data_IF_354775572575
#
_entry.id   IF_354775572575
#
_cell.length_a   1.000
_cell.length_b   1.000
_cell.length_c   1.000
_cell.angle_alpha   90.00
_cell.angle_beta   90.00
_cell.angle_gamma   90.00
#
_symmetry.space_group_name_H-M   'P 1'
#
loop_
_entity.id
_entity.type
_entity.pdbx_description
1 polymer ?
#
# COMPACT_ATOMS: atom_id res chain seq x y z
N UNK A 1 33.20 -38.53 25.09
CA UNK A 1 33.40 -37.47 24.06
C UNK A 1 33.25 -37.83 23.01
N UNK A 2 34.15 -38.78 21.90
CA UNK A 2 33.56 -38.77 20.55
C UNK A 2 32.31 -38.92 20.04
N UNK A 3 31.55 -39.92 20.56
CA UNK A 3 30.18 -40.20 20.32
C UNK A 3 29.34 -39.10 20.12
N UNK A 4 29.51 -38.40 21.52
CA UNK A 4 28.96 -36.93 21.91
C UNK A 4 28.70 -35.98 20.34
N UNK A 5 30.51 -35.58 20.43
CA UNK A 5 30.63 -34.58 19.27
C UNK A 5 29.82 -35.09 17.95
N UNK A 6 29.66 -36.53 17.45
CA UNK A 6 29.67 -36.84 16.51
C UNK A 6 27.96 -37.00 16.09
N UNK A 7 27.23 -37.34 17.14
CA UNK A 7 25.73 -36.88 17.41
C UNK A 7 25.36 -35.13 17.39
N UNK A 8 26.14 -34.56 18.01
CA UNK A 8 26.03 -32.89 17.79
C UNK A 8 26.29 -32.58 16.36
N UNK A 9 27.36 -33.29 15.79
CA UNK A 9 27.56 -32.66 14.41
C UNK A 9 26.39 -33.22 13.42
N UNK A 10 25.81 -34.18 13.32
CA UNK A 10 24.47 -34.60 12.87
C UNK A 10 23.51 -34.56 12.95
N UNK A 11 23.26 -33.62 13.77
CA UNK A 11 22.22 -32.95 14.64
C UNK A 11 22.21 -31.44 14.10
N UNK A 12 23.39 -30.62 13.80
CA UNK A 12 23.38 -29.62 13.34
C UNK A 12 23.10 -29.82 11.53
N UNK A 13 23.63 -30.66 10.83
CA UNK A 13 23.31 -30.70 9.49
C UNK A 13 22.21 -31.27 9.23
N UNK A 14 21.26 -31.74 10.26
CA UNK A 14 19.92 -31.92 9.78
C UNK A 14 19.29 -30.96 9.64
N UNK A 15 19.61 -29.94 11.07
CA UNK A 15 19.40 -28.51 10.49
C UNK A 15 19.34 -27.26 10.33
N UNK A 16 20.98 -27.55 9.13
CA UNK A 16 20.92 -26.77 8.10
C UNK A 16 20.28 -26.96 7.34
N UNK A 17 20.14 -28.73 6.43
CA UNK A 17 18.86 -28.82 5.63
C UNK A 17 17.60 -28.91 5.56
N UNK A 18 17.18 -28.75 7.00
CA UNK A 18 15.89 -28.20 7.41
C UNK A 18 15.65 -26.66 7.04
N UNK A 19 16.80 -25.90 7.57
CA UNK A 19 16.70 -24.61 7.10
C UNK A 19 17.09 -24.09 5.82
N UNK A 20 17.26 -24.42 5.55
CA UNK A 20 17.83 -24.63 3.75
C UNK A 20 16.59 -25.21 2.87
N UNK A 21 16.24 -25.97 3.20
CA UNK A 21 14.71 -26.70 2.52
C UNK A 21 13.34 -25.77 2.92
N UNK A 22 13.63 -25.33 3.76
CA UNK A 22 12.62 -24.00 4.28
C UNK A 22 12.51 -22.50 3.56
N UNK A 23 13.92 -22.31 3.45
CA UNK A 23 14.28 -20.53 2.98
C UNK A 23 13.64 -21.14 1.29
N UNK A 24 14.32 -22.13 0.52
CA UNK A 24 14.15 -22.13 -0.49
C UNK A 24 12.35 -22.81 -0.95
N UNK A 25 11.47 -23.30 0.00
CA UNK A 25 9.82 -23.27 -0.21
C UNK A 25 9.50 -21.69 0.07
N UNK A 26 10.40 -20.81 0.82
CA UNK A 26 9.84 -19.47 1.27
C UNK A 26 10.04 -18.52 -0.10
N UNK A 27 11.29 -18.88 -0.53
CA UNK A 27 11.56 -18.13 -1.72
C UNK A 27 10.42 -18.55 -2.97
N UNK A 28 10.00 -19.83 -3.09
CA UNK A 28 9.03 -20.46 -4.02
C UNK A 28 7.79 -19.45 -3.64
N UNK A 29 7.67 -19.66 -2.86
CA UNK A 29 6.09 -19.14 -2.34
C UNK A 29 6.03 -17.65 -2.22
N UNK A 30 6.96 -16.77 -1.67
CA UNK A 30 6.68 -15.72 -2.04
C UNK A 30 7.59 -14.73 -3.73
N UNK A 31 7.56 -15.88 -4.57
CA UNK A 31 8.11 -15.83 -6.00
C UNK A 31 9.24 -14.71 -5.74
N UNK A 32 9.92 -15.13 -5.11
CA UNK A 32 11.34 -14.44 -5.12
C UNK A 32 12.47 -15.16 -6.03
N UNK A 33 13.13 -14.62 -6.62
CA UNK A 33 13.96 -15.51 -8.02
C UNK A 33 15.21 -15.58 -7.08
N UNK A 34 15.41 -16.85 -6.76
CA UNK A 34 16.50 -16.91 -6.07
C UNK A 34 17.24 -18.36 -6.03
N UNK A 35 18.75 -18.11 -6.68
CA UNK A 35 19.73 -19.35 -6.72
C UNK A 35 19.57 -20.33 -5.56
N UNK A 36 19.94 -21.52 -5.68
CA UNK A 36 19.99 -22.04 -4.18
C UNK A 36 21.51 -22.57 -3.69
N UNK A 37 22.02 -21.65 -4.52
CA UNK A 37 23.67 -21.14 -4.21
C UNK A 37 23.75 -20.05 -3.50
N UNK A 38 22.71 -19.21 -3.49
CA UNK A 38 22.63 -17.74 -2.82
C UNK A 38 21.66 -18.38 -1.30
N UNK A 39 21.62 -18.88 -1.03
CA UNK A 39 20.81 -19.59 -0.10
C UNK A 39 21.94 -21.07 0.82
N UNK A 40 22.41 -21.34 0.11
CA UNK A 40 23.54 -21.97 1.07
C UNK A 40 24.79 -20.75 1.15
N UNK A 41 25.18 -19.69 0.76
CA UNK A 41 26.01 -18.66 0.97
C UNK A 41 25.70 -17.75 2.43
N UNK A 42 24.03 -17.89 2.32
CA UNK A 42 23.62 -16.23 3.05
C UNK A 42 23.54 -17.38 4.83
N UNK A 43 23.00 -18.66 4.13
CA UNK A 43 22.83 -19.60 5.73
C UNK A 43 24.78 -19.92 6.16
N UNK A 44 25.36 -19.84 5.39
CA UNK A 44 27.29 -20.03 6.01
C UNK A 44 28.15 -18.49 6.39
N UNK A 45 27.09 -17.38 5.61
CA UNK A 45 27.59 -16.46 6.47
C UNK A 45 27.03 -16.02 8.01
N UNK A 46 26.05 -16.18 8.12
CA UNK A 46 24.99 -15.90 9.03
C UNK A 46 25.17 -16.94 10.41
N UNK A 47 26.28 -18.19 10.35
CA UNK A 47 26.53 -19.15 11.23
C UNK A 47 27.93 -18.49 12.11
N UNK A 48 28.46 -17.70 11.91
CA UNK A 48 29.84 -17.40 12.72
C UNK A 48 30.15 -17.26 13.91
N UNK A 49 28.51 -17.37 15.41
CA UNK A 49 28.81 -17.24 16.60
C UNK A 49 27.89 -18.15 17.22
N UNK A 50 26.88 -18.71 16.38
CA UNK A 50 25.99 -19.38 17.42
C UNK A 50 26.37 -20.48 17.87
N UNK A 51 26.77 -20.98 19.86
CA UNK A 51 27.37 -21.89 20.41
C UNK A 51 26.32 -23.04 20.92
N UNK A 52 25.26 -22.75 20.03
CA UNK A 52 23.74 -23.67 21.47
C UNK A 52 22.67 -24.11 20.25
N UNK A 53 21.82 -25.40 20.48
CA UNK A 53 21.05 -25.45 19.64
C UNK A 53 19.34 -24.83 20.56
N UNK A 54 19.84 -23.54 20.99
CA UNK A 54 18.72 -22.93 21.89
C UNK A 54 17.67 -22.06 20.93
N UNK A 55 16.60 -22.00 21.27
CA UNK A 55 15.04 -21.73 19.78
C UNK A 55 15.34 -20.67 19.68
N UNK A 56 16.02 -19.65 20.75
CA UNK A 56 16.63 -18.55 20.45
C UNK A 56 17.75 -17.92 19.25
N UNK A 57 18.74 -19.14 19.14
CA UNK A 57 19.90 -18.64 18.58
C UNK A 57 19.30 -19.81 16.99
N UNK A 58 18.26 -20.91 17.06
CA UNK A 58 17.62 -20.92 15.42
C UNK A 58 17.02 -20.06 15.31
N UNK A 59 16.17 -18.97 16.10
CA UNK A 59 15.48 -17.92 15.38
C UNK A 59 16.16 -16.93 15.19
N UNK A 60 17.11 -16.35 15.85
CA UNK A 60 18.20 -15.50 14.98
C UNK A 60 18.83 -16.07 13.83
N UNK A 61 19.39 -17.60 13.48
CA UNK A 61 19.85 -17.75 12.49
C UNK A 61 19.20 -18.11 10.99
N UNK A 62 17.53 -18.24 11.59
CA UNK A 62 16.88 -18.27 10.25
C UNK A 62 16.08 -17.04 10.01
N UNK A 63 16.54 -15.63 11.19
CA UNK A 63 16.55 -14.72 10.27
C UNK A 63 17.08 -13.62 9.52
N UNK A 64 18.68 -14.39 10.18
CA UNK A 64 19.65 -13.78 9.55
C UNK A 64 20.29 -14.35 7.88
N UNK A 65 19.65 -15.67 8.02
CA UNK A 65 19.69 -16.25 6.60
C UNK A 65 18.75 -15.98 5.58
N UNK A 66 17.60 -16.10 6.39
CA UNK A 66 16.53 -14.95 4.96
C UNK A 66 16.76 -13.96 4.78
N UNK A 67 17.32 -13.41 5.17
CA UNK A 67 17.73 -11.67 5.16
C UNK A 67 18.77 -11.76 4.45
N UNK A 68 19.82 -12.55 3.71
CA UNK A 68 20.81 -12.30 2.78
C UNK A 68 19.91 -13.33 1.34
N UNK A 69 18.93 -13.24 1.64
CA UNK A 69 17.79 -13.96 0.71
C UNK A 69 17.04 -12.92 0.21
N UNK A 70 16.82 -11.94 0.88
CA UNK A 70 15.85 -10.98 0.88
C UNK A 70 14.54 -11.25 1.08
N UNK A 71 14.48 -12.46 1.72
CA UNK A 71 13.32 -12.34 2.97
C UNK A 71 13.26 -12.00 4.30
N UNK A 72 12.47 -11.34 4.88
CA UNK A 72 12.45 -10.78 6.37
C UNK A 72 11.27 -12.28 6.48
N UNK A 73 11.91 -12.47 7.77
CA UNK A 73 11.34 -13.38 8.98
C UNK A 73 10.72 -12.73 10.36
N UNK A 74 9.81 -12.88 11.06
CA UNK A 74 9.24 -12.14 12.12
C UNK A 74 8.43 -12.89 13.12
N UNK A 75 9.51 -13.33 14.09
CA UNK A 75 8.78 -13.88 14.69
C UNK A 75 7.74 -13.70 15.68
N UNK A 76 6.52 -14.67 15.90
CA UNK A 76 5.63 -14.04 16.36
C UNK A 76 5.41 -15.34 17.62
N UNK A 77 4.58 -14.77 18.33
CA UNK A 77 3.87 -15.52 19.34
C UNK A 77 1.93 -15.70 18.86
N UNK A 78 1.75 -16.63 18.05
CA UNK A 78 0.50 -16.92 17.90
C UNK A 78 -0.31 -17.96 18.63
N UNK A 79 -1.78 -17.02 18.95
CA UNK A 79 -2.55 -18.39 18.91
C UNK A 79 -3.40 -18.63 17.75
N UNK A 80 -3.76 -20.26 18.31
CA UNK A 80 -4.34 -21.05 16.84
C UNK A 80 -5.26 -20.37 15.69
N UNK A 81 -5.97 -19.29 16.27
CA UNK A 81 -7.03 -18.54 15.47
C UNK A 81 -6.51 -17.81 14.58
N UNK A 82 -4.96 -16.76 15.09
CA UNK A 82 -4.78 -15.76 13.96
C UNK A 82 -3.47 -16.45 13.29
N UNK A 83 -3.44 -17.34 12.93
CA UNK A 83 -2.45 -18.19 11.62
C UNK A 83 -3.45 -18.57 10.68
N UNK A 84 -4.70 -18.41 10.78
CA UNK A 84 -5.71 -19.10 9.40
C UNK A 84 -5.52 -17.21 9.07
N UNK A 85 -5.80 -16.26 10.14
CA UNK A 85 -6.30 -14.71 9.57
C UNK A 85 -5.02 -14.61 8.74
N UNK A 86 -3.62 -14.85 9.33
CA UNK A 86 -2.37 -13.97 8.26
C UNK A 86 -2.55 -14.57 7.43
N UNK A 87 -2.54 -16.22 6.91
CA UNK A 87 -2.60 -16.83 5.61
C UNK A 87 -3.52 -16.28 4.53
N UNK A 88 -5.04 -16.06 5.29
CA UNK A 88 -5.81 -15.47 4.01
C UNK A 88 -5.01 -14.14 4.26
N UNK A 89 -4.68 -12.86 4.93
CA UNK A 89 -4.01 -11.83 4.66
C UNK A 89 -2.84 -12.12 3.61
N UNK A 90 -2.65 -13.16 2.83
CA UNK A 90 -1.46 -13.24 2.15
C UNK A 90 -0.38 -13.43 2.71
N UNK A 91 -0.07 -13.66 4.05
CA UNK A 91 1.03 -13.35 4.53
C UNK A 91 1.84 -15.11 4.71
N UNK A 92 2.57 -15.65 4.58
CA UNK A 92 3.48 -16.88 4.15
C UNK A 92 3.58 -17.15 5.83
N UNK A 93 3.28 -18.22 6.57
CA UNK A 93 3.65 -18.60 8.10
C UNK A 93 4.35 -19.62 8.10
N UNK A 94 5.45 -19.79 8.88
CA UNK A 94 6.48 -20.82 8.91
C UNK A 94 6.39 -20.98 10.34
N UNK A 95 5.92 -22.37 11.01
CA UNK A 95 5.77 -22.93 11.98
C UNK A 95 7.28 -23.98 12.13
N UNK A 96 7.87 -23.68 12.81
CA UNK A 96 8.98 -24.33 13.60
C UNK A 96 8.57 -25.49 14.38
N UNK A 97 8.80 -26.58 14.58
CA UNK A 97 8.22 -27.31 15.53
C UNK A 97 9.34 -28.17 16.28
N UNK A 98 9.75 -28.73 17.36
CA UNK A 98 10.65 -29.25 17.60
C UNK A 98 9.69 -30.79 18.24
N UNK A 99 9.64 -31.99 17.80
CA UNK A 99 8.92 -32.48 18.42
C UNK A 99 10.18 -34.12 19.12
N UNK A 100 9.82 -35.16 19.84
CA UNK A 100 10.62 -36.22 20.46
C UNK A 100 11.13 -37.42 19.38
N UNK A 101 10.80 -37.22 17.90
CA UNK A 101 10.90 -37.74 16.74
C UNK A 101 11.58 -36.85 15.68
N UNK A 102 12.29 -36.00 15.99
CA UNK A 102 12.69 -34.45 15.01
C UNK A 102 12.06 -33.50 14.99
N UNK A 103 13.08 -32.71 14.22
CA UNK A 103 12.62 -31.14 13.86
C UNK A 103 11.78 -31.14 12.56
N UNK A 104 10.69 -30.32 12.55
CA UNK A 104 9.47 -30.19 11.28
C UNK A 104 9.66 -29.02 11.20
N UNK A 105 9.43 -28.39 10.08
CA UNK A 105 8.76 -27.32 9.41
C UNK A 105 7.57 -27.74 8.19
N UNK A 106 6.64 -26.43 9.14
CA UNK A 106 5.56 -26.59 8.36
C UNK A 106 5.78 -24.60 7.81
N UNK A 107 4.96 -24.66 6.25
CA UNK A 107 5.13 -23.54 5.69
C UNK A 107 3.56 -23.61 5.07
N UNK A 108 3.05 -22.67 5.66
CA UNK A 108 1.34 -22.07 5.40
C UNK A 108 1.41 -21.14 4.46
N UNK A 109 0.96 -20.89 3.60
CA UNK A 109 0.52 -20.15 2.07
C UNK A 109 -0.36 -20.26 1.18
N UNK A 110 -0.57 -19.42 0.49
CA UNK A 110 -1.97 -18.79 -0.51
C UNK A 110 -3.08 -20.00 -0.30
N UNK A 111 -4.05 -18.70 0.13
CA UNK A 111 -5.43 -19.13 0.62
C UNK A 111 -6.18 -18.94 -0.98
N UNK A 112 -6.87 -20.48 -1.14
CA UNK A 112 -7.76 -20.22 -2.34
C UNK A 112 -9.11 -21.58 -2.26
N UNK A 113 -9.85 -20.47 -2.20
CA UNK A 113 -11.33 -21.29 -2.36
C UNK A 113 -11.66 -21.99 -0.74
N UNK A 114 -11.50 -21.02 0.26
CA UNK A 114 -10.87 -21.71 1.91
C UNK A 114 -10.64 -22.91 2.20
N UNK A 115 -9.75 -23.37 1.59
CA UNK A 115 -7.87 -23.83 1.63
C UNK A 115 -6.75 -23.37 1.98
N UNK A 116 -6.06 -23.70 2.58
CA UNK A 116 -4.45 -23.28 2.71
C UNK A 116 -3.65 -24.34 2.30
N UNK A 117 -2.64 -23.68 1.25
CA UNK A 117 -1.30 -24.84 0.70
C UNK A 117 -0.76 -25.11 1.96
N UNK A 118 -0.59 -26.00 2.28
CA UNK A 118 0.39 -26.46 3.51
C UNK A 118 1.77 -27.28 2.87
N UNK A 119 3.17 -26.83 2.89
CA UNK A 119 4.40 -27.91 2.72
C UNK A 119 4.67 -28.48 4.15
N UNK A 120 4.88 -29.75 4.32
CA UNK A 120 5.58 -29.95 5.32
C UNK A 120 6.83 -30.33 5.05
N UNK A 121 8.14 -29.65 5.91
CA UNK A 121 9.26 -29.91 5.31
C UNK A 121 10.04 -30.69 6.55
N UNK A 122 10.66 -31.64 6.42
CA UNK A 122 11.87 -32.50 7.04
C UNK A 122 12.94 -32.40 6.44
N UNK A 123 13.83 -32.93 7.00
CA UNK A 123 15.80 -32.65 6.76
C UNK A 123 15.70 -33.55 5.44
N UNK A 124 14.95 -34.47 5.11
CA UNK A 124 14.95 -35.57 4.03
C UNK A 124 13.86 -35.64 2.78
N UNK A 125 12.73 -35.12 3.49
CA UNK A 125 11.41 -35.41 2.48
C UNK A 125 10.85 -33.77 2.66
N UNK A 126 9.94 -33.77 1.36
CA UNK A 126 8.91 -32.42 1.11
C UNK A 126 7.61 -32.90 0.67
N UNK A 127 6.32 -32.81 1.66
CA UNK A 127 5.20 -33.24 1.78
C UNK A 127 3.93 -31.91 1.27
N UNK A 128 3.51 -31.37 0.16
CA UNK A 128 2.44 -30.45 0.09
C UNK A 128 0.88 -31.03 0.20
N UNK A 129 0.24 -30.60 0.92
CA UNK A 129 -1.24 -30.76 1.38
C UNK A 129 -1.82 -29.57 1.74
N UNK A 130 -3.28 -29.39 0.78
CA UNK A 130 -4.33 -28.50 0.65
C UNK A 130 -4.68 -28.89 2.35
N UNK A 131 -5.04 -27.57 3.15
CA UNK A 131 -5.60 -27.78 4.70
C UNK A 131 -6.95 -27.07 4.86
N UNK A 132 -7.71 -27.23 5.37
CA UNK A 132 -8.83 -26.47 5.76
C UNK A 132 -8.67 -25.81 6.87
N UNK A 133 -9.37 -24.88 7.59
CA UNK A 133 -9.18 -23.77 8.73
C UNK A 133 -8.93 -24.95 9.83
N UNK A 134 -9.95 -26.35 10.19
CA UNK A 134 -10.34 -27.13 11.09
C UNK A 134 -8.97 -28.23 10.74
N UNK A 135 -8.18 -28.50 9.71
CA UNK A 135 -6.81 -28.83 9.56
C UNK A 135 -5.96 -28.18 10.06
N UNK A 136 -5.50 -27.32 9.29
CA UNK A 136 -4.60 -25.81 10.70
C UNK A 136 -4.63 -26.05 11.86
N UNK A 137 -6.04 -25.93 12.17
CA UNK A 137 -6.11 -25.97 14.03
C UNK A 137 -5.72 -27.36 14.26
N UNK A 138 -6.13 -28.47 13.92
CA UNK A 138 -5.09 -29.57 14.88
C UNK A 138 -3.75 -29.91 14.63
N UNK A 139 -2.99 -29.60 13.50
CA UNK A 139 -1.63 -29.30 13.23
C UNK A 139 -1.48 -28.19 14.16
N UNK A 140 -1.48 -27.52 14.58
CA UNK A 140 -1.24 -26.87 15.68
C UNK A 140 -1.34 -26.70 16.88
N UNK A 141 -2.06 -27.35 17.47
CA UNK A 141 -3.09 -27.89 18.58
C UNK A 141 -1.85 -29.07 19.26
N UNK A 142 -0.72 -29.34 18.83
CA UNK A 142 0.06 -30.32 18.99
C UNK A 142 0.77 -30.44 20.69
N UNK A 143 1.16 -31.53 20.94
CA UNK A 143 1.95 -31.39 22.10
C UNK A 143 3.86 -31.43 21.32
N UNK A 144 4.06 -30.22 21.34
CA UNK A 144 4.90 -29.76 20.34
C UNK A 144 5.74 -28.54 20.87
N UNK A 145 7.00 -27.81 20.87
CA UNK A 145 7.08 -26.43 21.04
C UNK A 145 7.67 -26.30 19.56
N UNK A 146 6.73 -24.95 19.38
CA UNK A 146 6.66 -24.24 18.01
C UNK A 146 7.36 -22.85 18.12
N UNK A 147 7.80 -22.53 17.12
CA UNK A 147 8.44 -21.24 16.77
C UNK A 147 7.31 -21.04 15.77
N UNK A 148 6.75 -19.46 15.58
CA UNK A 148 6.07 -19.49 14.26
C UNK A 148 7.19 -17.96 13.44
N UNK A 149 6.74 -17.94 12.51
CA UNK A 149 7.29 -16.89 11.55
C UNK A 149 6.11 -16.76 10.81
N UNK A 150 6.41 -14.97 10.50
CA UNK A 150 5.39 -14.05 9.78
C UNK A 150 6.62 -14.25 8.08
N UNK A 151 6.62 -14.20 7.10
CA UNK A 151 7.36 -14.60 6.05
C UNK A 151 6.67 -13.13 5.04
N UNK A 152 7.86 -11.98 4.80
CA UNK A 152 7.61 -11.52 3.90
C UNK A 152 9.00 -11.17 2.72
N UNK A 153 8.61 -10.59 2.01
CA UNK A 153 9.30 -10.02 0.73
C UNK A 153 10.02 -9.24 1.18
N UNK A 154 11.35 -8.54 1.25
CA UNK A 154 12.05 -7.66 1.61
C UNK A 154 11.79 -6.21 0.72
N UNK A 155 11.87 -4.90 1.40
CA UNK A 155 11.60 -4.12 0.17
C UNK A 155 12.96 -3.72 -0.34
N UNK A 156 13.05 -4.27 -1.54
CA UNK A 156 14.61 -3.92 -2.39
C UNK A 156 14.54 -2.13 -2.44
N UNK A 157 14.77 -1.61 -1.32
CA UNK A 157 15.13 0.16 -1.52
C UNK A 157 16.50 0.15 -1.34
N UNK A 158 17.45 0.94 -2.56
CA UNK A 158 18.59 0.91 -2.35
C UNK A 158 18.74 1.85 -1.06
N UNK A 159 20.08 1.25 -0.34
CA UNK A 159 20.30 1.86 1.03
C UNK A 159 20.56 3.54 0.75
N UNK A 160 19.73 4.36 1.95
CA UNK A 160 19.84 5.51 2.05
C UNK A 160 21.59 6.26 2.03
N UNK A 161 22.26 5.67 2.77
CA UNK A 161 23.54 6.15 3.03
C UNK A 161 24.71 5.81 2.05
N UNK A 162 24.66 5.98 0.60
CA UNK A 162 25.42 5.86 -0.31
C UNK A 162 25.66 7.68 -0.27
N UNK A 163 25.26 8.94 -0.48
CA UNK A 163 24.77 10.37 -0.89
C UNK A 163 24.20 11.18 0.14
N UNK A 164 24.50 11.34 1.43
CA UNK A 164 23.92 12.50 2.07
C UNK A 164 24.51 13.75 2.12
N UNK A 165 24.65 14.55 1.31
CA UNK A 165 25.24 15.96 1.50
C UNK A 165 24.61 16.76 2.45
N UNK A 166 24.16 17.12 3.44
CA UNK A 166 23.33 18.18 4.42
C UNK A 166 22.94 19.24 3.51
N UNK A 167 21.75 19.54 3.57
CA UNK A 167 20.80 20.45 2.55
C UNK A 167 20.70 21.44 4.30
N UNK A 168 21.54 22.14 4.29
CA UNK A 168 21.74 23.23 5.60
C UNK A 168 21.11 24.37 4.79
N UNK A 169 20.59 25.07 3.91
CA UNK A 169 21.18 26.21 2.98
C UNK A 169 19.73 27.35 3.00
N UNK A 170 18.22 26.47 3.11
CA UNK A 170 17.34 27.00 3.13
C UNK A 170 16.18 27.89 4.69
N UNK A 171 17.25 27.92 5.63
CA UNK A 171 16.50 28.67 6.59
C UNK A 171 16.90 29.46 7.18
N UNK A 172 18.24 30.17 6.58
CA UNK A 172 19.40 31.37 6.29
C UNK A 172 19.29 32.46 4.78
N UNK A 173 18.26 32.99 4.48
CA UNK A 173 19.12 34.10 3.86
C UNK A 173 18.37 35.82 4.61
N UNK A 174 18.43 35.81 5.02
CA UNK A 174 18.62 37.17 5.22
C UNK A 174 20.11 37.89 5.34
N UNK A 175 20.59 38.73 4.86
CA UNK A 175 21.54 39.91 4.04
C UNK A 175 23.00 39.05 4.26
N UNK A 176 24.04 38.77 2.81
CA UNK A 176 25.07 39.07 2.96
C UNK A 176 25.78 39.09 1.49
N UNK A 177 26.19 39.74 0.89
CA UNK A 177 26.77 39.54 -0.44
C UNK A 177 28.59 39.57 -0.39
N UNK A 178 29.06 38.29 -0.55
CA UNK A 178 30.35 38.61 -1.21
C UNK A 178 30.64 37.00 -2.35
N UNK A 179 31.34 37.88 -3.81
CA UNK A 179 31.48 36.62 -4.32
C UNK A 179 32.46 35.92 -4.40
N UNK A 180 33.04 34.31 -4.74
CA UNK A 180 34.34 33.74 -4.97
C UNK A 180 33.98 32.95 -6.04
N UNK A 181 34.43 32.83 -7.27
CA UNK A 181 34.55 31.71 -8.18
C UNK A 181 35.76 30.07 -7.69
N UNK A 182 34.71 29.07 -7.37
CA UNK A 182 35.12 27.76 -7.48
C UNK A 182 34.77 26.87 -7.72
N UNK A 183 34.70 26.31 -9.20
CA UNK A 183 33.90 24.90 -10.29
C UNK A 183 34.61 23.71 -9.17
N UNK A 184 33.25 23.47 -8.58
CA UNK A 184 32.89 22.20 -8.02
C UNK A 184 32.11 21.37 -9.22
N UNK A 185 32.78 20.05 -9.41
CA UNK A 185 32.33 19.21 -10.37
C UNK A 185 31.07 19.03 -9.65
N UNK A 186 29.86 19.38 -10.60
CA UNK A 186 28.63 18.67 -10.73
C UNK A 186 28.45 17.04 -10.56
N UNK A 187 28.51 16.23 -9.45
CA UNK A 187 27.56 14.51 -9.03
C UNK A 187 26.45 14.97 -9.27
N UNK A 188 25.68 14.79 -10.49
CA UNK A 188 24.33 14.14 -10.54
C UNK A 188 24.21 13.35 -9.49
N UNK A 189 23.21 13.90 -8.66
CA UNK A 189 22.56 12.73 -7.96
C UNK A 189 21.36 12.48 -8.40
N UNK A 190 21.59 11.17 -8.50
CA UNK A 190 19.61 10.68 -9.34
C UNK A 190 18.79 10.06 -7.78
N UNK A 191 18.24 11.43 -7.15
CA UNK A 191 17.50 11.00 -6.75
C UNK A 191 16.24 10.39 -7.29
N UNK A 192 16.15 9.48 -6.77
CA UNK A 192 14.59 8.20 -7.59
C UNK A 192 13.27 9.17 -7.13
N UNK A 193 12.51 9.68 -8.03
CA UNK A 193 11.48 10.58 -7.85
C UNK A 193 10.37 10.01 -7.11
N UNK A 194 9.65 10.17 -6.56
CA UNK A 194 8.73 10.36 -5.71
C UNK A 194 7.33 9.68 -6.42
N UNK A 195 7.25 9.51 -7.54
CA UNK A 195 6.03 8.83 -8.26
C UNK A 195 7.09 7.33 -8.89
N UNK A 196 8.53 7.20 -9.02
CA UNK A 196 8.83 6.20 -8.64
C UNK A 196 8.91 5.55 -7.73
N UNK A 197 9.41 5.81 -6.83
CA UNK A 197 9.35 4.62 -5.49
C UNK A 197 8.04 4.57 -4.99
N UNK A 198 6.78 5.19 -5.12
CA UNK A 198 4.98 4.72 -5.29
C UNK A 198 4.97 3.88 -6.33
N UNK A 199 4.98 4.10 -7.56
CA UNK A 199 5.24 2.92 -8.76
C UNK A 199 6.05 1.32 -8.08
N UNK A 200 7.39 1.37 -7.84
CA UNK A 200 8.18 -0.06 -6.86
C UNK A 200 7.28 -0.43 -6.02
N UNK A 201 6.58 0.56 -5.28
CA UNK A 201 5.98 -0.14 -3.98
C UNK A 201 4.88 -0.80 -4.07
N UNK A 202 4.17 -0.24 -4.76
CA UNK A 202 3.04 -0.95 -5.62
C UNK A 202 2.69 -2.25 -6.17
N UNK A 203 4.24 -2.31 -7.46
CA UNK A 203 4.32 -3.66 -8.32
C UNK A 203 4.85 -4.53 -6.87
N UNK A 204 4.94 -4.27 -5.95
CA UNK A 204 4.67 -5.51 -4.77
C UNK A 204 3.61 -6.18 -4.55
N UNK A 205 2.31 -5.57 -4.56
CA UNK A 205 0.96 -6.20 -4.20
C UNK A 205 0.23 -5.74 -5.79
N UNK A 206 1.12 -6.38 -6.83
CA UNK A 206 0.78 -5.81 -8.26
C UNK A 206 -0.35 -7.30 -8.02
N UNK A 207 -0.13 -8.62 -8.17
CA UNK A 207 -1.25 -9.47 -7.63
C UNK A 207 -2.34 -8.68 -7.43
N UNK A 208 -3.10 -8.46 -6.63
CA UNK A 208 -3.68 -7.66 -5.59
C UNK A 208 -4.41 -6.11 -6.40
N UNK A 209 -3.78 -5.79 -6.93
CA UNK A 209 -3.78 -4.62 -7.55
C UNK A 209 -4.56 -4.91 -8.96
N UNK A 210 -3.99 -5.82 -9.75
CA UNK A 210 -4.54 -6.31 -10.97
C UNK A 210 -6.19 -7.09 -10.70
N UNK A 211 -6.09 -7.45 -9.81
CA UNK A 211 -7.53 -7.99 -9.32
C UNK A 211 -8.23 -6.97 -9.37
N UNK A 212 -7.82 -5.67 -8.49
CA UNK A 212 -8.88 -5.01 -8.20
C UNK A 212 -9.21 -4.05 -9.77
N UNK A 213 -8.38 -4.06 -10.65
CA UNK A 213 -8.39 -3.20 -12.20
C UNK A 213 -9.66 -4.35 -12.63
N UNK A 214 -9.21 -5.43 -12.74
CA UNK A 214 -10.20 -6.29 -13.23
C UNK A 214 -11.74 -6.31 -12.89
N UNK A 215 -11.92 -6.08 -11.25
CA UNK A 215 -12.90 -6.04 -10.84
C UNK A 215 -13.55 -4.86 -11.14
N UNK A 216 -12.78 -3.77 -11.05
CA UNK A 216 -13.36 -2.29 -11.05
C UNK A 216 -13.77 -1.62 -12.84
N UNK A 217 -12.94 -2.71 -13.62
CA UNK A 217 -13.76 -2.92 -15.45
C UNK A 217 -14.87 -3.55 -15.46
N UNK A 218 -14.99 -4.91 -14.50
CA UNK A 218 -16.93 -5.21 -14.74
C UNK A 218 -17.32 -5.08 -13.55
N UNK A 219 -17.46 -4.04 -12.47
CA UNK A 219 -18.28 -3.36 -11.83
C UNK A 219 -18.50 -1.93 -12.91
N UNK A 220 -17.55 -1.42 -13.64
CA UNK A 220 -17.92 -0.25 -14.67
C UNK A 220 -18.33 -0.46 -15.45
N UNK A 221 -18.40 -2.04 -16.27
CA UNK A 221 -19.41 -1.95 -17.63
C UNK A 221 -21.02 -2.50 -16.69
N UNK A 222 -20.67 -3.07 -15.56
CA UNK A 222 -22.23 -3.41 -15.05
C UNK A 222 -22.90 -2.62 -14.44
N UNK A 223 -22.38 -1.43 -13.91
CA UNK A 223 -22.70 0.00 -13.83
C UNK A 223 -23.73 0.86 -15.01
N UNK A 224 -23.69 0.74 -16.06
CA UNK A 224 -24.17 1.20 -17.34
C UNK A 224 -25.07 0.95 -17.63
N UNK A 225 -25.63 -0.68 -16.87
CA UNK A 225 -26.98 -0.76 -16.68
C UNK A 225 -27.72 -0.13 -15.97
N UNK A 226 -27.63 0.73 -14.98
CA UNK A 226 -28.58 1.58 -14.61
C UNK A 226 -29.06 2.69 -15.78
N UNK A 227 -28.09 3.64 -16.59
CA UNK A 227 -28.69 4.52 -17.01
C UNK A 227 -28.93 3.94 -18.09
N UNK A 228 -28.62 2.65 -18.72
CA UNK A 228 -29.49 2.23 -19.96
C UNK A 228 -30.76 1.58 -19.98
N UNK A 229 -30.66 0.92 -18.91
CA UNK A 229 -32.28 0.44 -17.78
C UNK A 229 -33.06 1.74 -18.11
N UNK A 230 -33.01 2.62 -16.83
CA UNK A 230 -33.69 3.78 -16.81
C UNK A 230 -34.19 4.43 -18.40
N UNK A 231 -33.48 4.19 -19.58
CA UNK A 231 -34.03 4.93 -20.68
C UNK A 231 -34.83 4.22 -21.37
N UNK A 232 -34.81 2.39 -21.39
CA UNK A 232 -35.10 1.57 -22.03
C UNK A 232 -36.91 1.93 -21.19
N UNK A 233 -36.58 1.75 -19.78
CA UNK A 233 -37.78 2.21 -18.90
C UNK A 233 -38.74 3.38 -19.22
N UNK A 234 -38.16 4.44 -19.50
CA UNK A 234 -38.89 5.70 -20.30
C UNK A 234 -39.33 5.16 -21.58
N UNK A 235 -38.35 4.80 -22.19
CA UNK A 235 -38.86 4.37 -23.89
C UNK A 235 -40.43 3.45 -23.71
N UNK A 236 -40.25 2.60 -23.31
CA UNK A 236 -41.16 1.49 -22.80
C UNK A 236 -42.99 2.18 -22.08
N UNK A 237 -42.04 3.24 -21.47
CA UNK A 237 -43.69 3.49 -20.77
C UNK A 237 -44.28 4.64 -21.77
N UNK A 238 -43.57 5.46 -22.30
CA UNK A 238 -43.90 6.22 -23.51
C UNK A 238 -44.85 5.27 -24.47
N UNK A 239 -44.40 4.31 -24.83
CA UNK A 239 -45.05 3.28 -26.33
C UNK A 239 -46.46 2.60 -25.72
N UNK A 240 -46.07 2.12 -24.27
CA UNK A 240 -46.67 0.66 -23.66
C UNK A 240 -48.04 0.98 -23.18
N UNK A 241 -49.01 0.38 -23.33
CA UNK A 241 -50.34 0.00 -22.07
C UNK A 241 -49.78 -0.94 -20.99
N UNK A 242 -49.24 -2.01 -21.51
CA UNK A 242 -48.80 -3.20 -20.95
C UNK A 242 -47.22 -2.71 -19.81
N UNK A 243 -48.23 -3.20 -18.95
CA UNK A 243 -47.42 -3.36 -17.20
C UNK A 243 -46.06 -4.60 -17.39
N UNK A 244 -46.07 -5.65 -18.59
CA UNK A 244 -45.43 -7.17 -18.21
C UNK A 244 -43.97 -6.60 -18.70
N UNK A 245 -43.56 -5.93 -19.64
CA UNK A 245 -42.25 -5.81 -20.11
C UNK A 245 -41.17 -4.81 -18.93
N UNK A 246 -41.78 -4.00 -18.31
CA UNK A 246 -41.19 -3.49 -17.03
C UNK A 246 -40.96 -4.30 -15.95
N UNK A 247 -42.13 -5.10 -15.45
CA UNK A 247 -41.20 -6.13 -14.39
C UNK A 247 -40.63 -6.46 -14.90
N UNK A 248 -40.11 -7.65 -16.25
CA UNK A 248 -38.97 -8.06 -16.53
C UNK A 248 -37.77 -6.94 -16.45
N UNK A 249 -37.46 -6.27 -17.31
CA UNK A 249 -36.47 -5.39 -16.64
C UNK A 249 -36.16 -4.71 -15.94
N UNK A 250 -36.94 -4.61 -14.57
CA UNK A 250 -36.66 -4.41 -13.27
C UNK A 250 -35.88 -5.56 -12.21
N UNK A 251 -36.66 -6.60 -13.00
CA UNK A 251 -35.71 -7.77 -12.33
C UNK A 251 -34.28 -7.88 -13.07
N UNK A 252 -34.64 -7.86 -14.32
CA UNK A 252 -33.12 -7.75 -15.09
C UNK A 252 -31.98 -7.18 -14.66
N UNK A 253 -32.82 -5.87 -13.95
CA UNK A 253 -31.77 -4.69 -13.88
C UNK A 253 -31.63 -4.90 -12.12
N UNK A 254 -32.85 -5.38 -11.10
CA UNK A 254 -32.01 -5.50 -9.75
C UNK A 254 -30.92 -7.29 -9.94
N UNK A 255 -30.94 -7.88 -11.45
CA UNK A 255 -29.80 -8.60 -11.28
C UNK A 255 -28.64 -8.22 -11.52
N UNK A 256 -28.26 -7.64 -12.31
CA UNK A 256 -27.02 -7.24 -12.50
C UNK A 256 -26.79 -6.07 -11.60
N UNK A 257 -27.32 -5.30 -10.91
CA UNK A 257 -27.10 -4.12 -9.80
C UNK A 257 -26.46 -5.54 -8.28
N UNK A 258 -27.11 -6.41 -8.28
CA UNK A 258 -26.55 -7.64 -7.17
C UNK A 258 -25.79 -8.18 -7.44
N UNK A 259 -25.25 -8.42 -8.78
CA UNK A 259 -23.57 -9.16 -9.35
C UNK A 259 -23.07 -7.93 -8.75
N UNK A 260 -23.13 -6.42 -9.50
CA UNK A 260 -22.02 -5.54 -8.82
C UNK A 260 -21.72 -5.86 -7.55
N UNK A 261 -23.01 -5.29 -6.94
CA UNK A 261 -22.52 -5.36 -5.23
C UNK A 261 -21.97 -6.34 -4.76
N UNK A 262 -22.12 -7.46 -5.22
CA UNK A 262 -21.09 -8.82 -4.62
C UNK A 262 -19.61 -8.29 -5.06
N UNK A 263 -19.70 -8.25 -6.70
CA UNK A 263 -18.18 -7.75 -7.01
C UNK A 263 -17.16 -6.57 -6.06
N UNK A 264 -18.31 -5.74 -5.74
CA UNK A 264 -18.06 -4.53 -4.99
C UNK A 264 -17.47 -4.70 -3.69
N UNK A 265 -18.22 -5.95 -3.27
CA UNK A 265 -18.01 -6.58 -1.70
C UNK A 265 -16.91 -7.29 -1.66
N UNK A 266 -16.13 -8.17 -3.03
CA UNK A 266 -15.01 -8.72 -2.84
C UNK A 266 -13.86 -7.38 -3.20
N UNK A 267 -14.13 -6.77 -4.01
CA UNK A 267 -12.91 -5.47 -3.76
C UNK A 267 -12.79 -4.95 -2.51
N UNK A 268 -13.88 -4.61 -1.49
CA UNK A 268 -13.81 -3.91 -0.43
C UNK A 268 -12.71 -5.08 0.37
N UNK A 269 -13.30 -6.16 0.25
CA UNK A 269 -12.35 -7.22 0.82
C UNK A 269 -10.58 -7.52 0.25
N UNK A 270 -10.46 -6.85 -0.67
CA UNK A 270 -9.05 -7.23 -0.88
C UNK A 270 -8.25 -5.57 -0.71
N UNK A 271 -8.66 -4.88 -1.25
CA UNK A 271 -8.41 -3.77 -0.41
C UNK A 271 -7.92 -3.63 1.27
N UNK A 272 -9.31 -4.03 2.02
CA UNK A 272 -8.51 -4.30 3.70
C UNK A 272 -7.70 -5.14 3.48
N UNK A 273 -7.13 -6.30 2.83
CA UNK A 273 -5.74 -7.34 2.93
C UNK A 273 -4.95 -6.59 2.84
N UNK A 274 -4.86 -5.63 1.14
CA UNK A 274 -3.97 -4.97 0.81
C UNK A 274 -3.20 -3.99 2.10
N UNK A 275 -4.29 -3.00 2.47
CA UNK A 275 -4.10 -2.02 3.52
C UNK A 275 -3.51 -2.44 4.77
N UNK A 276 -4.03 -3.82 4.94
CA UNK A 276 -3.08 -4.42 6.08
C UNK A 276 -1.44 -4.77 5.95
N UNK A 277 -1.58 -5.25 4.72
CA UNK A 277 -0.58 -5.99 4.00
C UNK A 277 0.83 -4.87 4.23
N UNK A 278 0.11 -3.71 3.51
CA UNK A 278 0.94 -2.56 3.57
C UNK A 278 1.59 -1.93 4.99
N UNK A 279 0.50 -2.38 5.62
CA UNK A 279 1.07 -1.65 6.78
C UNK A 279 2.38 -2.25 7.40
N UNK A 280 1.90 -3.46 7.60
CA UNK A 280 2.83 -4.36 8.70
C UNK A 280 3.88 -4.44 7.47
N UNK A 281 4.34 -4.44 6.50
CA UNK A 281 5.31 -4.45 5.30
C UNK A 281 6.32 -3.03 5.67
N UNK A 282 5.57 -1.87 6.12
CA UNK A 282 6.01 -0.70 6.28
C UNK A 282 7.03 -0.60 7.39
N UNK A 283 5.95 -1.10 8.32
CA UNK A 283 6.36 -1.19 9.97
C UNK A 283 7.55 -1.80 9.72
N UNK A 284 7.39 -2.99 9.39
CA UNK A 284 8.66 -4.17 9.35
C UNK A 284 9.91 -3.55 8.26
N UNK A 285 9.90 -2.97 7.84
CA UNK A 285 10.98 -2.12 7.14
C UNK A 285 11.55 -1.19 7.78
N UNK A 286 10.65 -0.29 8.61
CA UNK A 286 11.46 0.84 8.69
C UNK A 286 11.88 0.15 10.94
N UNK A 287 11.10 -1.07 11.18
CA UNK A 287 11.72 -1.32 11.98
C UNK A 287 13.61 -1.96 11.76
N UNK A 288 13.52 -2.43 10.96
CA UNK A 288 14.82 -3.29 10.25
C UNK A 288 15.64 -2.07 10.20
N UNK A 289 15.58 -0.85 9.56
CA UNK A 289 16.43 0.53 8.91
C UNK A 289 16.96 1.25 9.98
N UNK A 290 15.95 2.09 11.00
CA UNK A 290 16.06 2.51 11.58
C UNK A 290 17.62 2.08 12.87
N UNK A 291 17.60 0.86 13.34
CA UNK A 291 18.93 0.74 14.18
C UNK A 291 20.37 0.81 13.17
N UNK A 292 20.27 0.84 11.90
CA UNK A 292 21.01 0.79 10.93
C UNK A 292 21.30 2.38 10.54
N UNK A 293 21.15 3.31 11.14
CA UNK A 293 21.18 4.84 10.18
C UNK A 293 22.53 5.12 10.95
N UNK A 294 23.50 5.59 10.13
CA UNK A 294 24.00 6.15 10.27
C UNK A 294 24.42 7.72 11.17
N UNK A 295 25.11 7.77 12.42
CA UNK A 295 25.01 8.73 13.10
C UNK A 295 25.28 9.93 11.68
N UNK A 296 26.39 10.45 11.48
CA UNK A 296 26.60 11.30 10.12
C UNK A 296 25.07 11.24 9.48
N UNK A 297 24.05 10.83 9.38
CA UNK A 297 23.02 11.10 8.27
C UNK A 297 21.90 11.36 9.61
N UNK A 298 21.97 11.39 10.88
CA UNK A 298 21.09 12.23 11.85
C UNK A 298 21.33 13.66 12.33
N UNK A 299 22.81 13.72 11.38
CA UNK A 299 23.26 14.90 12.33
C UNK A 299 22.72 16.38 11.58
N UNK A 300 22.15 17.00 12.58
CA UNK A 300 21.42 18.55 12.39
C UNK A 300 19.54 17.66 11.91
N UNK A 301 19.55 16.25 12.29
CA UNK A 301 18.13 16.19 11.71
C UNK A 301 17.27 15.45 13.17
N UNK A 302 16.23 16.16 13.55
CA UNK A 302 15.30 15.73 15.28
C UNK A 302 14.72 14.53 14.66
N UNK A 303 15.13 13.17 14.86
CA UNK A 303 14.88 11.44 15.13
C UNK A 303 13.18 11.53 15.34
N UNK A 304 12.40 12.20 16.35
CA UNK A 304 11.15 12.36 16.72
C UNK A 304 10.46 12.60 15.30
N UNK A 305 10.66 13.72 15.00
CA UNK A 305 10.30 14.19 13.45
C UNK A 305 9.83 13.34 12.31
N UNK A 306 11.27 12.38 12.17
CA UNK A 306 11.27 11.73 11.20
C UNK A 306 10.49 10.29 11.28
N UNK A 307 10.22 9.70 12.98
CA UNK A 307 9.39 8.91 13.42
C UNK A 307 7.81 8.91 13.42
N UNK A 308 7.66 10.76 13.25
CA UNK A 308 6.06 10.98 13.33
C UNK A 308 5.69 10.99 11.26
N UNK A 309 6.37 10.84 10.40
CA UNK A 309 5.92 10.38 8.98
C UNK A 309 5.91 9.57 8.86
N UNK A 310 5.68 7.89 9.62
CA UNK A 310 5.39 6.79 10.01
C UNK A 310 3.79 7.47 9.83
N UNK A 311 3.22 8.30 10.08
CA UNK A 311 1.70 8.61 10.20
C UNK A 311 1.42 8.89 8.99
N UNK A 312 2.43 9.10 7.97
CA UNK A 312 1.34 9.11 6.62
C UNK A 312 1.52 7.96 5.73
N UNK A 313 1.83 7.08 6.44
CA UNK A 313 1.51 5.36 6.01
C UNK A 313 0.24 5.27 5.65
N UNK A 314 -0.91 5.56 6.78
CA UNK A 314 -1.92 5.83 7.07
C UNK A 314 -2.76 6.74 5.83
N UNK A 315 -2.41 7.60 5.49
CA UNK A 315 -3.01 8.72 4.33
C UNK A 315 -2.47 7.78 3.13
N UNK A 316 -1.31 7.53 2.87
CA UNK A 316 -0.81 6.74 1.77
C UNK A 316 -2.11 5.43 1.37
N UNK A 317 -2.29 4.11 2.65
CA UNK A 317 -3.15 2.99 2.41
C UNK A 317 -4.28 3.83 1.94
N UNK A 318 -5.26 4.67 2.64
CA UNK A 318 -6.33 5.34 2.12
C UNK A 318 -6.91 5.95 0.86
N UNK A 319 -5.57 6.88 0.10
CA UNK A 319 -5.40 7.18 -1.06
C UNK A 319 -4.99 6.25 -1.86
N UNK A 320 -4.50 5.45 -1.64
CA UNK A 320 -4.19 3.88 -2.73
C UNK A 320 -5.18 3.64 -3.13
N UNK A 321 -5.95 2.92 -1.64
CA UNK A 321 -7.22 2.40 -2.39
C UNK A 321 -8.53 3.10 -2.70
N UNK A 322 -8.84 4.46 -2.53
CA UNK A 322 -9.19 5.36 -3.00
C UNK A 322 -9.09 5.18 -4.48
N UNK A 323 -7.91 5.73 -5.12
CA UNK A 323 -7.42 5.73 -6.44
C UNK A 323 -7.58 4.65 -7.40
N UNK A 324 -7.03 3.89 -6.82
CA UNK A 324 -7.40 1.88 -7.46
C UNK A 324 -8.88 1.77 -7.38
N UNK A 325 -9.74 1.75 -6.89
CA UNK A 325 -11.17 1.62 -6.84
C UNK A 325 -12.09 2.28 -7.43
N UNK A 326 -12.03 3.61 -6.70
CA UNK A 326 -12.87 4.18 -7.03
C UNK A 326 -12.42 5.73 -8.37
N UNK A 327 -11.14 5.85 -8.29
CA UNK A 327 -10.37 6.70 -9.30
C UNK A 327 -10.50 5.77 -10.78
N UNK A 328 -10.44 4.50 -11.03
CA UNK A 328 -10.29 3.52 -12.13
C UNK A 328 -11.92 3.63 -12.61
N UNK A 329 -12.99 2.99 -11.31
CA UNK A 329 -14.38 3.36 -11.79
C UNK A 329 -14.78 4.50 -12.63
N UNK A 330 -13.98 5.73 -12.01
CA UNK A 330 -14.68 6.90 -12.85
C UNK A 330 -13.97 7.10 -14.12
N UNK A 331 -12.58 6.64 -13.99
CA UNK A 331 -11.79 6.79 -15.62
C UNK A 331 -12.88 5.84 -16.69
N UNK A 332 -13.21 4.60 -16.00
CA UNK A 332 -13.49 3.91 -16.94
C UNK A 332 -15.58 4.03 -17.25
N UNK A 333 -15.89 4.67 -16.31
CA UNK A 333 -17.46 5.20 -16.62
C UNK A 333 -17.62 6.47 -17.33
N UNK A 334 -16.08 7.30 -16.80
CA UNK A 334 -16.06 8.05 -18.34
C UNK A 334 -15.73 8.14 -19.54
N UNK A 335 -14.93 7.30 -19.74
CA UNK A 335 -14.38 7.18 -20.94
C UNK A 335 -15.88 6.08 -21.89
N UNK A 336 -16.99 5.40 -21.20
CA UNK A 336 -17.71 4.79 -21.72
C UNK A 336 -18.78 5.25 -21.83
N UNK A 337 -19.21 6.41 -20.74
CA UNK A 337 -19.93 7.51 -21.03
C UNK A 337 -19.66 8.73 -22.72
N UNK A 338 -18.75 8.62 -22.48
CA UNK A 338 -18.15 10.13 -23.69
C UNK A 338 -18.10 8.89 -24.85
N UNK A 339 -17.68 8.05 -25.08
CA UNK A 339 -17.43 7.09 -25.98
C UNK A 339 -19.24 6.62 -27.09
N UNK A 340 -19.88 6.29 -25.83
CA UNK A 340 -21.31 6.53 -26.16
C UNK A 340 -21.93 7.49 -27.03
N UNK A 341 -21.87 8.98 -25.71
CA UNK A 341 -22.27 10.24 -26.41
C UNK A 341 -21.71 10.77 -28.07
N UNK A 342 -20.26 9.95 -28.35
CA UNK A 342 -19.67 10.35 -29.09
C UNK A 342 -20.33 9.46 -30.71
N UNK A 343 -20.88 8.20 -30.27
CA UNK A 343 -21.81 7.41 -31.26
C UNK A 343 -22.77 7.79 -31.51
N UNK A 344 -23.82 8.57 -31.12
CA UNK A 344 -24.99 8.92 -31.29
C UNK A 344 -24.75 10.57 -32.34
N UNK A 345 -24.05 11.39 -32.26
CA UNK A 345 -24.25 12.07 -32.84
C UNK A 345 -23.19 13.10 -33.00
N UNK A 346 -22.00 13.41 -34.35
CA UNK A 346 -20.96 14.26 -34.22
C UNK A 346 -21.30 15.72 -33.20
N UNK A 347 -22.67 15.99 -33.18
CA UNK A 347 -22.38 17.52 -32.84
C UNK A 347 -21.90 17.12 -30.60
N UNK A 348 -22.78 15.63 -30.56
CA UNK A 348 -22.23 15.57 -28.99
C UNK A 348 -20.79 15.31 -28.62
N UNK A 349 -19.76 14.76 -30.62
CA UNK A 349 -18.58 14.24 -29.93
C UNK A 349 -17.86 15.22 -30.08
N UNK A 350 -18.09 16.70 -30.70
CA UNK A 350 -17.77 17.79 -30.71
C UNK A 350 -18.04 18.48 -28.60
N UNK A 351 -18.70 18.48 -28.59
CA UNK A 351 -18.80 18.85 -26.63
C UNK A 351 -18.15 18.00 -25.89
N UNK A 352 -17.75 16.75 -26.22
CA UNK A 352 -16.83 16.02 -24.99
C UNK A 352 -15.78 15.86 -25.76
N UNK A 353 -15.25 16.77 -26.97
CA UNK A 353 -13.77 17.16 -26.90
C UNK A 353 -13.80 18.10 -26.00
N UNK A 354 -14.51 19.32 -26.55
CA UNK A 354 -14.37 20.22 -25.19
C UNK A 354 -14.28 20.37 -23.93
N UNK A 355 -15.15 18.98 -23.38
CA UNK A 355 -15.36 18.87 -21.89
C UNK A 355 -14.34 17.93 -21.71
N UNK A 356 -13.55 17.19 -22.26
CA UNK A 356 -12.08 16.57 -22.06
C UNK A 356 -11.30 18.06 -22.20
N UNK A 357 -11.02 18.76 -23.01
CA UNK A 357 -10.27 19.86 -22.61
C UNK A 357 -10.22 20.14 -21.71
N UNK A 358 -11.71 21.16 -20.91
CA UNK A 358 -11.94 21.86 -19.79
C UNK A 358 -11.46 21.13 -18.40
N UNK A 359 -11.60 19.68 -18.98
CA UNK A 359 -11.25 18.85 -17.53
C UNK A 359 -9.55 18.32 -17.70
N UNK A 360 -8.73 18.91 -18.92
CA UNK A 360 -7.51 18.66 -18.56
C UNK A 360 -6.68 19.77 -18.12
N UNK A 361 -7.70 21.14 -18.47
CA UNK A 361 -7.17 22.33 -18.06
C UNK A 361 -7.17 22.51 -16.54
N UNK A 362 -8.85 22.17 -16.10
CA UNK A 362 -8.90 21.86 -14.69
C UNK A 362 -7.58 21.34 -13.43
N UNK A 363 -7.16 20.15 -14.40
CA UNK A 363 -5.99 19.38 -13.68
C UNK A 363 -5.16 19.85 -13.53
N UNK A 364 -4.29 20.77 -14.78
CA UNK A 364 -3.09 20.77 -14.99
C UNK A 364 -2.75 22.31 -14.73
N UNK A 365 -3.65 23.29 -15.08
CA UNK A 365 -3.47 24.53 -14.98
C UNK A 365 -4.19 24.91 -13.67
N UNK A 366 -5.36 24.49 -13.16
CA UNK A 366 -6.30 25.00 -12.31
C UNK A 366 -5.41 24.10 -10.89
N UNK A 367 -5.14 22.99 -11.09
CA UNK A 367 -4.32 22.19 -9.91
C UNK A 367 -3.00 22.41 -9.69
N UNK A 368 -2.39 23.69 -10.24
CA UNK A 368 -0.88 24.09 -10.31
C UNK A 368 -0.47 24.14 -8.72
N UNK A 369 0.59 24.05 -7.48
CA UNK A 369 0.86 24.39 -6.87
C UNK A 369 0.02 23.29 -5.24
N UNK A 370 -1.14 22.69 -6.55
CA UNK A 370 -1.90 22.47 -5.15
C UNK A 370 -0.71 21.14 -4.06
N UNK A 371 0.12 20.25 -5.01
CA UNK A 371 1.27 19.31 -4.55
C UNK A 371 1.94 20.07 -3.24
N UNK A 372 2.58 21.22 -4.08
CA UNK A 372 3.29 21.93 -3.32
C UNK A 372 3.27 22.84 -1.98
N UNK A 373 1.95 22.82 -1.69
CA UNK A 373 0.90 23.68 -1.02
C UNK A 373 0.59 22.43 0.00
N UNK A 374 0.39 21.43 -0.28
CA UNK A 374 0.11 20.29 0.17
C UNK A 374 1.23 19.90 1.41
N UNK A 375 2.11 19.87 0.74
CA UNK A 375 3.42 19.15 1.63
C UNK A 375 4.12 20.19 2.16
N UNK A 376 3.94 21.41 2.15
CA UNK A 376 4.03 22.57 2.92
C UNK A 376 3.12 22.85 4.00
N UNK A 377 1.70 22.82 4.40
CA UNK A 377 1.31 22.32 4.95
C UNK A 377 1.26 21.06 6.02
N UNK A 378 1.52 19.79 5.44
CA UNK A 378 2.16 18.41 6.36
C UNK A 378 3.12 18.41 6.37
N UNK A 379 4.52 19.92 6.28
CA UNK A 379 5.40 19.88 7.00
C UNK A 379 5.11 20.66 8.51
N UNK A 380 4.21 21.45 8.40
CA UNK A 380 4.00 22.53 9.42
C UNK A 380 3.40 21.44 10.46
N UNK A 381 2.19 20.66 10.15
CA UNK A 381 1.70 19.18 11.04
C UNK A 381 2.72 18.59 11.70
N UNK A 382 3.84 18.34 10.81
CA UNK A 382 5.12 17.37 11.85
C UNK A 382 5.69 18.72 13.10
N UNK A 383 6.19 19.38 12.22
CA UNK A 383 6.88 20.11 13.04
C UNK A 383 5.98 20.89 14.77
N UNK A 384 4.57 20.65 14.72
CA UNK A 384 3.85 20.76 15.29
C UNK A 384 3.92 19.57 16.51
N UNK A 385 3.75 18.58 16.10
CA UNK A 385 3.81 17.28 16.57
C UNK A 385 4.90 16.73 17.13
N UNK A 386 6.16 17.76 16.47
CA UNK A 386 7.21 17.56 17.20
C UNK A 386 7.72 18.20 18.20
N UNK A 387 7.00 20.00 18.20
CA UNK A 387 6.62 20.26 19.44
C UNK A 387 5.85 20.14 20.53
N UNK A 388 5.29 19.65 20.76
CA UNK A 388 4.61 18.70 21.76
C UNK A 388 5.20 17.90 22.36
N UNK A 389 5.66 16.96 21.25
CA UNK A 389 6.61 15.62 21.57
C UNK A 389 7.67 16.34 22.95
N UNK A 390 8.63 17.51 22.48
CA UNK A 390 9.71 17.86 23.10
C UNK A 390 9.22 18.56 24.70
N UNK A 391 7.82 18.81 24.52
CA UNK A 391 7.32 19.48 25.71
C UNK A 391 7.01 18.42 26.53
N UNK A 392 6.49 17.36 26.09
CA UNK A 392 6.65 16.07 26.77
C UNK A 392 7.79 15.34 27.00
N UNK A 393 8.63 15.43 26.45
CA UNK A 393 9.69 14.72 26.43
C UNK A 393 10.57 14.85 27.67
N UNK A 394 10.49 16.70 28.32
CA UNK A 394 11.09 17.21 29.10
C UNK A 394 10.28 18.17 30.21
N UNK A 395 9.12 18.10 30.76
CA UNK A 395 8.05 18.10 31.42
C UNK A 395 9.05 19.23 32.34
N UNK A 396 10.37 19.07 32.87
CA UNK A 396 10.32 19.58 34.38
C UNK A 396 11.14 20.96 33.81
N UNK A 397 11.29 21.43 32.29
CA UNK A 397 12.26 21.90 31.73
C UNK A 397 11.47 23.42 31.24
N UNK A 398 9.82 23.09 31.48
CA UNK A 398 8.77 23.47 31.08
C UNK A 398 7.98 23.98 32.15
N UNK A 399 7.93 23.25 33.18
CA UNK A 399 7.28 23.77 34.41
C UNK A 399 8.12 24.82 35.44
N UNK A 400 9.37 25.18 34.81
CA UNK A 400 10.03 26.62 35.61
C UNK A 400 9.74 27.46 34.94
N UNK A 401 9.91 28.44 35.63
CA UNK A 401 9.39 30.15 35.73
C UNK A 401 9.52 30.58 34.17
N UNK A 402 9.06 30.78 33.31
CA UNK A 402 8.50 31.62 31.83
C UNK A 402 8.33 30.14 30.77
N UNK A 403 8.53 28.69 31.33
CA UNK A 403 8.44 27.96 30.26
C UNK A 403 7.06 27.45 29.91
N UNK A 404 5.89 28.37 30.95
CA UNK A 404 4.04 27.89 29.74
C UNK A 404 4.55 28.88 29.09
N UNK A 405 4.72 30.01 29.06
CA UNK A 405 4.70 31.51 28.65
C UNK A 405 5.40 30.68 27.31
N UNK A 406 6.37 30.51 27.04
CA UNK A 406 7.91 29.70 25.73
C UNK A 406 6.57 28.83 25.14
N UNK A 407 5.81 28.09 26.25
CA UNK A 407 5.44 26.73 25.35
C UNK A 407 4.09 27.00 24.34
N UNK A 408 3.85 28.33 25.37
CA UNK A 408 2.08 28.60 24.64
C UNK A 408 2.78 29.67 23.23
N UNK A 409 3.67 30.47 23.32
CA UNK A 409 4.23 31.56 21.91
C UNK A 409 5.02 30.85 21.08
N UNK A 410 5.14 29.78 21.46
CA UNK A 410 5.81 28.92 20.25
C UNK A 410 4.57 28.05 19.13
N UNK A 411 3.88 27.36 20.25
CA UNK A 411 2.79 26.89 19.62
C UNK A 411 1.77 27.76 18.95
N UNK A 412 1.97 28.57 19.40
CA UNK A 412 1.33 30.64 18.59
C UNK A 412 1.50 30.62 17.17
N UNK A 413 2.65 30.58 17.26
CA UNK A 413 3.85 31.07 16.07
C UNK A 413 3.63 29.85 15.31
N UNK A 414 4.16 28.57 15.44
CA UNK A 414 3.46 27.36 14.79
C UNK A 414 2.05 27.25 13.90
N UNK A 415 0.90 27.78 14.66
CA UNK A 415 -0.15 27.48 14.50
C UNK A 415 -0.60 28.79 13.10
N UNK A 416 0.09 29.96 13.56
CA UNK A 416 -0.03 31.08 12.48
C UNK A 416 0.80 30.72 11.22
N UNK A 417 1.81 29.81 11.17
CA UNK A 417 2.89 29.61 10.29
C UNK A 417 1.85 28.46 9.33
N UNK A 418 1.42 27.45 10.32
CA UNK A 418 -0.22 26.27 10.15
C UNK A 418 -1.03 27.16 9.16
N UNK A 419 -1.76 27.87 9.78
CA UNK A 419 -2.88 28.41 8.92
C UNK A 419 -2.64 29.16 7.90
N UNK A 420 -1.57 30.00 7.17
CA UNK A 420 -0.94 30.52 6.20
C UNK A 420 -0.78 29.44 4.92
N UNK A 421 0.09 28.65 5.39
CA UNK A 421 0.35 27.33 4.73
C UNK A 421 -1.33 26.93 4.30
N UNK A 422 -2.17 26.44 5.15
CA UNK A 422 -3.78 26.25 4.97
C UNK A 422 -4.40 27.02 4.25
N UNK A 423 -4.28 28.10 4.51
CA UNK A 423 -5.17 29.51 3.24
C UNK A 423 -4.27 29.34 1.98
N UNK A 424 -2.78 29.21 1.50
CA UNK A 424 -2.67 28.83 0.75
C UNK A 424 -3.02 27.92 -0.45
N UNK A 425 -2.87 26.43 0.62
CA UNK A 425 -3.48 25.47 -0.05
C UNK A 425 -5.09 25.64 -0.52
N UNK A 426 -5.66 26.18 0.31
CA UNK A 426 -7.46 25.87 0.47
C UNK A 426 -7.93 26.88 -1.19
N UNK A 427 -6.91 28.24 -1.37
CA UNK A 427 -7.02 28.69 -2.28
C UNK A 427 -7.29 28.00 -3.39
N UNK A 428 -6.34 26.88 -3.70
CA UNK A 428 -5.87 26.49 -5.15
C UNK A 428 -7.20 25.33 -4.99
N UNK A 429 -7.31 24.38 -4.11
CA UNK A 429 -8.95 23.85 -3.44
C UNK A 429 -9.99 24.19 -4.27
N UNK A 430 -10.41 25.45 -3.48
CA UNK A 430 -11.27 26.45 -4.07
C UNK A 430 -11.63 26.90 -5.02
N UNK A 431 -10.37 27.50 -5.89
CA UNK A 431 -10.56 27.78 -7.30
C UNK A 431 -10.69 26.37 -8.79
N UNK A 432 -10.51 25.16 -8.15
CA UNK A 432 -10.33 23.94 -8.42
C UNK A 432 -12.26 23.57 -8.29
N UNK A 433 -12.77 23.90 -7.24
CA UNK A 433 -14.09 22.99 -6.39
C UNK A 433 -15.19 23.59 -7.50
N UNK A 434 -14.69 25.44 -7.33
CA UNK A 434 -15.73 26.21 -8.24
C UNK A 434 -15.68 25.72 -9.57
N UNK A 435 -14.63 26.16 -10.27
CA UNK A 435 -14.11 25.70 -11.84
C UNK A 435 -15.27 24.20 -12.27
N UNK A 436 -14.81 23.84 -10.96
CA UNK A 436 -15.45 22.23 -11.50
C UNK A 436 -17.34 22.26 -11.52
N UNK A 437 -17.97 22.72 -10.57
CA UNK A 437 -19.06 23.02 -10.61
C UNK A 437 -19.39 23.91 -11.47
N UNK A 438 -19.32 25.17 -11.87
CA UNK A 438 -19.80 25.50 -12.79
C UNK A 438 -19.48 25.13 -14.25
N UNK A 439 -18.25 24.12 -14.56
CA UNK A 439 -18.26 23.21 -15.83
C UNK A 439 -19.47 22.29 -15.60
N UNK A 440 -19.91 21.52 -14.54
CA UNK A 440 -21.07 20.90 -14.20
C UNK A 440 -22.52 20.89 -14.42
N UNK A 441 -22.63 22.69 -14.10
CA UNK A 441 -23.57 22.65 -14.23
C UNK A 441 -23.67 23.83 -15.71
N UNK A 442 -22.57 24.37 -16.52
CA UNK A 442 -22.69 24.51 -17.99
C UNK A 442 -23.11 23.05 -18.76
N UNK A 443 -21.94 22.20 -18.90
CA UNK A 443 -22.14 20.63 -19.67
C UNK A 443 -23.44 20.23 -19.38
N UNK A 444 -24.08 19.94 -18.22
CA UNK A 444 -25.71 19.68 -17.90
C UNK A 444 -26.37 20.33 -18.69
N UNK A 445 -26.57 21.75 -18.66
CA UNK A 445 -27.35 22.65 -19.33
C UNK A 445 -26.92 22.21 -20.86
N UNK A 446 -25.82 22.56 -21.18
CA UNK A 446 -25.90 22.29 -22.36
C UNK A 446 -25.96 20.61 -23.12
N UNK A 447 -25.69 19.89 -22.91
CA UNK A 447 -26.06 18.15 -23.08
C UNK A 447 -27.73 18.39 -23.09
N UNK A 448 -28.59 19.08 -22.38
CA UNK A 448 -29.70 18.75 -22.59
C UNK A 448 -30.75 20.03 -23.51
N UNK A 449 -29.58 21.04 -23.65
CA UNK A 449 -30.03 22.02 -24.60
C UNK A 449 -29.79 21.62 -25.87
N UNK A 450 -28.75 20.75 -26.35
CA UNK A 450 -27.85 20.62 -27.34
C UNK A 450 -29.12 19.28 -27.81
N UNK A 451 -29.26 18.15 -26.96
CA UNK A 451 -30.41 16.98 -27.20
C UNK A 451 -31.72 17.45 -27.50
N UNK A 452 -31.86 18.25 -26.68
CA UNK A 452 -33.26 19.12 -27.15
C UNK A 452 -33.37 19.34 -28.77
N UNK A 453 -32.80 20.11 -29.17
CA UNK A 453 -32.21 20.70 -30.29
C UNK A 453 -32.13 19.78 -31.50
N UNK A 454 -31.35 18.30 -31.03
CA UNK A 454 -31.48 17.20 -31.99
C UNK A 454 -32.32 16.62 -32.50
N UNK A 455 -33.23 16.68 -31.19
CA UNK A 455 -34.72 15.63 -31.13
C UNK A 455 -35.64 16.52 -32.12
N UNK A 456 -35.74 17.70 -32.09
CA UNK A 456 -36.32 18.61 -32.93
C UNK A 456 -36.21 18.83 -34.31
N UNK A 457 -35.29 18.86 -34.53
CA UNK A 457 -34.42 18.59 -35.94
C UNK A 457 -34.50 17.01 -36.74
N UNK A 458 -35.35 16.23 -35.96
CA UNK A 458 -35.17 14.47 -36.29
C UNK A 458 -33.99 13.57 -36.76
N UNK A 459 -33.00 14.58 -36.02
CA UNK A 459 -31.62 13.77 -36.39
C UNK A 459 -31.25 12.70 -34.86
N UNK A 460 -32.26 12.84 -34.13
CA UNK A 460 -32.21 12.03 -32.96
C UNK A 460 -33.57 11.45 -32.52
N UNK A 461 -33.65 10.51 -32.20
CA UNK A 461 -34.95 9.58 -31.45
C UNK A 461 -34.71 10.12 -30.02
N UNK A 462 -36.10 10.42 -29.62
CA UNK A 462 -36.54 10.56 -28.13
C UNK A 462 -35.88 9.89 -27.14
#
# INVERSE_FOLDING_TARGET
MLQQAAENNRSSDQLRELIRATLVELAVQLEIPVESSRVQQSLNDSMVDLHGESMEAITLLMMRAAQGIGIRLAPVELQTLDAWELVVDGFAVVDFQTRLDGKVTWVYSNCSLGKIDAARITARDKQSESLSKSGLRKNMRGNHQSIYFIAEPSLACETASSNYAPEQDRYQRVDSHQHSHGHSHEHSHDHISPQQRLLRFLKVESKDIWSLVIFGFVVGVLELATPLAVEQMVTTIGFATLTQPLIWLAVLLFGILSLSAVIKALQVFIIEILQRRMFVRIVGDLCERLPRLERSAMDGIHGPEMGNRFFDVMTMQKATATLLVDGLSLIIQTLTGLLLLAVYSPFLLAFDIILTICMTVMILFLGRNAVKTAIEESLIKYRIAHWLQDVLGNPLAFQVHGGGDLVSDRANRLTVEYLAARRKHFIVLMRQTFFSLMLYAVSITAILSLGLWLVLNNTLTI
#
